data_IF_792606834834
#
_entry.id   IF_792606834834
#
_cell.length_a   1.000
_cell.length_b   1.000
_cell.length_c   1.000
_cell.angle_alpha   90.00
_cell.angle_beta   90.00
_cell.angle_gamma   90.00
#
_symmetry.space_group_name_H-M   'P 1'
#
loop_
_entity.id
_entity.type
_entity.pdbx_description
1 polymer ?
#
# COMPACT_ATOMS: atom_id res chain seq x y z
N UNK A 1 -16.06 80.82 28.98
CA UNK A 1 -15.85 80.31 30.39
C UNK A 1 -14.72 79.88 30.38
N UNK A 2 -14.02 80.31 30.69
CA UNK A 2 -13.33 80.89 32.18
C UNK A 2 -13.48 79.61 33.36
N UNK A 3 -12.58 79.91 34.78
CA UNK A 3 -12.16 81.35 34.79
C UNK A 3 -11.41 80.56 36.25
N UNK A 4 -9.74 80.72 36.29
CA UNK A 4 -9.41 81.35 38.02
C UNK A 4 -8.10 81.27 38.07
N UNK A 5 -7.12 82.52 37.81
CA UNK A 5 -6.01 82.73 38.53
C UNK A 5 -6.19 82.93 39.98
N UNK A 6 -5.10 82.38 40.92
CA UNK A 6 -4.80 82.92 42.34
C UNK A 6 -3.37 82.89 42.00
N UNK A 7 -2.26 84.01 42.39
CA UNK A 7 -2.20 85.36 43.55
C UNK A 7 -2.11 84.48 44.69
N UNK A 8 -1.25 84.14 45.40
CA UNK A 8 0.04 85.54 45.36
C UNK A 8 0.88 84.66 46.32
N UNK A 9 2.15 85.27 46.62
CA UNK A 9 2.90 86.85 46.80
C UNK A 9 4.30 87.01 46.46
N UNK A 10 4.62 88.45 46.31
CA UNK A 10 5.85 88.74 45.98
C UNK A 10 6.05 90.21 46.99
N UNK A 11 7.28 89.92 47.93
CA UNK A 11 7.27 91.10 48.80
C UNK A 11 8.77 91.72 49.01
N UNK A 12 9.17 92.82 48.73
CA UNK A 12 10.01 93.71 48.28
C UNK A 12 10.61 94.80 49.28
N UNK A 13 11.56 95.52 48.66
CA UNK A 13 12.09 97.25 49.51
C UNK A 13 12.03 96.97 51.22
N UNK A 14 13.56 96.97 51.10
CA UNK A 14 14.17 98.48 52.25
C UNK A 14 14.99 99.02 51.21
N UNK A 15 15.43 100.54 51.39
CA UNK A 15 15.91 101.58 50.42
C UNK A 15 17.03 101.73 50.60
N UNK A 16 17.59 102.43 49.59
CA UNK A 16 18.72 102.91 48.93
C UNK A 16 19.23 104.38 50.14
N UNK A 17 20.51 103.96 50.36
CA UNK A 17 21.15 105.51 51.15
C UNK A 17 22.64 105.13 50.50
N UNK A 18 23.36 106.14 49.60
CA UNK A 18 23.67 107.23 48.53
C UNK A 18 24.60 107.16 47.84
N UNK A 19 24.55 108.01 46.96
CA UNK A 19 25.89 107.93 45.60
C UNK A 19 26.78 109.03 45.38
N UNK A 20 27.99 108.77 44.61
CA UNK A 20 28.86 109.56 44.71
C UNK A 20 29.42 110.26 45.34
N UNK A 21 31.26 110.24 45.44
CA UNK A 21 32.06 110.10 44.33
C UNK A 21 33.59 110.19 45.86
N UNK A 22 34.76 110.08 45.41
CA UNK A 22 35.56 110.65 44.15
C UNK A 22 36.89 110.15 44.12
N UNK A 23 38.11 109.88 43.50
CA UNK A 23 39.28 110.01 43.39
C UNK A 23 40.29 109.29 44.44
N UNK A 24 41.20 109.04 45.20
CA UNK A 24 42.62 108.95 44.18
C UNK A 24 43.52 107.87 44.64
N UNK A 25 44.48 107.91 43.66
CA UNK A 25 45.34 106.48 43.61
C UNK A 25 46.53 106.97 45.00
N UNK A 26 47.78 105.53 44.58
CA UNK A 26 48.56 105.55 45.85
C UNK A 26 49.35 105.84 45.81
N UNK A 27 50.74 105.28 46.69
CA UNK A 27 51.99 104.75 46.09
C UNK A 27 51.98 103.29 46.72
N UNK A 28 51.94 101.70 46.15
CA UNK A 28 53.65 101.00 46.55
C UNK A 28 53.98 100.74 47.98
N UNK A 29 53.34 99.60 48.50
CA UNK A 29 54.70 98.20 47.92
C UNK A 29 55.81 97.95 48.56
N UNK A 30 56.55 96.56 48.76
CA UNK A 30 56.32 95.02 47.91
C UNK A 30 56.29 93.67 48.95
N UNK A 31 55.66 92.59 47.92
CA UNK A 31 56.02 91.32 48.74
C UNK A 31 54.65 90.89 49.26
N UNK A 32 54.53 89.69 49.41
CA UNK A 32 54.98 88.16 48.34
C UNK A 32 54.57 88.15 47.50
N UNK A 33 54.44 88.11 46.18
CA UNK A 33 53.76 87.50 44.99
C UNK A 33 55.01 85.61 44.82
N UNK A 34 54.41 84.62 45.69
CA UNK A 34 54.74 82.71 44.53
C UNK A 34 54.17 81.56 44.90
N UNK A 35 53.40 81.44 46.16
CA UNK A 35 52.67 80.52 46.56
C UNK A 35 51.87 80.22 46.34
N UNK A 36 50.37 80.74 45.90
CA UNK A 36 49.16 80.40 45.58
C UNK A 36 49.05 80.03 44.00
N UNK A 37 49.99 80.40 43.26
CA UNK A 37 50.35 80.63 41.79
C UNK A 37 50.86 78.89 41.32
N UNK A 38 51.57 78.02 42.34
CA UNK A 38 52.24 77.38 42.16
C UNK A 38 50.60 76.01 42.37
N UNK A 39 50.22 76.24 43.36
CA UNK A 39 48.67 75.83 43.81
C UNK A 39 47.75 75.27 42.68
N UNK A 40 47.39 76.32 42.42
CA UNK A 40 46.53 76.04 41.28
C UNK A 40 46.88 75.51 40.17
N UNK A 41 48.17 75.81 39.66
CA UNK A 41 48.91 74.99 38.54
C UNK A 41 49.06 73.32 39.12
N UNK A 42 49.15 72.90 40.50
CA UNK A 42 49.17 71.54 40.65
C UNK A 42 47.76 70.83 40.58
N UNK A 43 46.94 71.93 41.26
CA UNK A 43 45.33 71.09 40.98
C UNK A 43 44.97 71.46 39.81
N UNK A 44 44.92 72.08 38.76
CA UNK A 44 44.97 71.91 37.47
C UNK A 44 45.39 70.43 36.29
N UNK A 45 46.57 70.50 36.57
CA UNK A 45 47.70 69.30 36.17
C UNK A 45 46.61 67.53 36.77
N UNK A 46 46.71 67.74 37.85
CA UNK A 46 46.32 66.87 38.94
C UNK A 46 44.57 66.55 38.29
N UNK A 47 43.88 67.52 37.85
CA UNK A 47 42.64 67.33 37.47
C UNK A 47 42.57 66.97 36.02
N UNK A 48 43.36 67.13 35.12
CA UNK A 48 43.74 67.11 33.81
C UNK A 48 44.23 65.43 33.79
N UNK A 49 45.04 65.26 34.74
CA UNK A 49 45.02 63.70 34.39
C UNK A 49 44.34 62.86 34.92
N UNK A 50 43.17 63.13 35.77
CA UNK A 50 41.92 62.31 36.22
C UNK A 50 41.25 62.83 35.15
N UNK A 51 41.00 63.86 34.77
CA UNK A 51 39.91 63.18 33.34
C UNK A 51 40.18 62.41 32.30
N UNK A 52 41.55 62.78 31.75
CA UNK A 52 42.08 61.74 30.75
C UNK A 52 42.23 60.07 31.40
N UNK A 53 42.20 59.83 32.45
CA UNK A 53 41.93 58.15 33.39
C UNK A 53 40.70 58.09 33.37
N UNK A 54 39.86 58.90 33.66
CA UNK A 54 38.27 58.59 33.21
C UNK A 54 37.78 58.95 32.43
N UNK A 55 38.53 59.02 31.03
CA UNK A 55 37.91 59.14 29.55
C UNK A 55 38.73 57.85 28.86
N UNK A 56 40.09 57.56 29.65
CA UNK A 56 40.39 56.03 29.34
C UNK A 56 39.83 54.94 29.84
N UNK A 57 39.06 55.15 30.80
CA UNK A 57 38.47 54.38 31.54
C UNK A 57 37.14 53.82 30.73
N UNK A 58 36.49 54.97 30.35
CA UNK A 58 35.03 54.41 29.96
C UNK A 58 35.34 54.93 28.25
N UNK A 59 36.56 54.50 27.87
CA UNK A 59 36.94 54.30 26.50
C UNK A 59 36.63 52.72 26.30
N UNK A 60 37.21 52.12 27.37
CA UNK A 60 37.70 50.57 27.94
C UNK A 60 36.52 50.20 27.62
N UNK A 61 35.63 50.63 28.68
CA UNK A 61 34.17 50.42 28.99
C UNK A 61 33.17 50.53 27.74
N UNK A 62 33.14 51.68 26.89
CA UNK A 62 32.57 51.25 25.85
C UNK A 62 33.16 49.74 25.04
N UNK A 63 34.21 50.00 24.75
CA UNK A 63 35.28 48.70 24.27
C UNK A 63 34.26 47.59 24.76
N UNK A 64 34.36 47.32 26.10
CA UNK A 64 34.14 46.16 26.50
C UNK A 64 32.62 46.06 26.35
N UNK A 65 31.48 47.05 26.48
CA UNK A 65 30.14 46.74 26.20
C UNK A 65 29.80 46.74 25.07
N UNK A 66 30.35 47.48 23.76
CA UNK A 66 30.31 46.73 22.70
C UNK A 66 30.37 45.45 22.28
N UNK A 67 31.82 44.68 22.86
CA UNK A 67 31.88 43.40 22.99
C UNK A 67 31.24 42.78 23.34
N UNK A 68 30.93 42.89 24.21
CA UNK A 68 29.44 41.93 24.48
C UNK A 68 28.56 41.84 23.83
N UNK A 69 27.51 43.38 23.56
CA UNK A 69 26.51 43.46 23.44
C UNK A 69 26.72 42.60 21.48
N UNK A 70 27.59 42.68 20.83
CA UNK A 70 27.75 42.25 19.86
C UNK A 70 27.93 40.68 19.70
N UNK A 71 28.93 40.58 21.24
CA UNK A 71 28.69 39.02 20.86
C UNK A 71 27.50 38.40 21.38
N UNK A 72 26.46 38.81 22.05
CA UNK A 72 25.04 38.51 22.59
C UNK A 72 24.06 38.24 21.12
N UNK A 73 24.33 39.60 20.48
CA UNK A 73 23.80 39.38 19.31
C UNK A 73 23.29 38.14 18.10
N UNK A 74 25.46 37.95 18.08
CA UNK A 74 25.68 36.95 17.26
C UNK A 74 24.86 35.49 17.60
N UNK A 75 25.11 35.30 19.33
CA UNK A 75 24.30 34.32 19.38
C UNK A 75 22.96 34.38 19.44
N UNK A 76 22.26 35.50 19.93
CA UNK A 76 20.66 35.12 19.64
C UNK A 76 20.80 34.91 17.51
N UNK A 77 20.91 35.48 16.49
CA UNK A 77 21.12 35.15 15.75
C UNK A 77 21.41 33.68 14.77
N UNK A 78 22.42 33.31 16.15
CA UNK A 78 23.02 31.72 15.12
C UNK A 78 21.68 30.67 16.21
N UNK A 79 21.20 31.21 16.96
CA UNK A 79 20.01 30.15 17.89
C UNK A 79 18.91 30.74 17.18
N UNK A 80 18.73 31.81 16.81
CA UNK A 80 17.45 31.92 15.69
C UNK A 80 17.52 31.29 14.36
N UNK A 81 18.71 31.58 13.70
CA UNK A 81 19.31 30.56 12.81
C UNK A 81 19.01 28.88 12.93
N UNK A 82 19.46 27.89 13.91
CA UNK A 82 19.45 26.45 14.02
C UNK A 82 17.65 26.24 14.33
N UNK A 83 16.59 27.37 15.24
CA UNK A 83 15.76 26.98 15.05
C UNK A 83 14.67 27.21 13.90
N UNK A 84 15.27 27.98 13.30
CA UNK A 84 14.34 28.05 11.45
C UNK A 84 14.85 26.83 11.09
N UNK A 85 16.07 25.88 10.98
CA UNK A 85 16.69 24.69 10.46
C UNK A 85 16.05 23.56 11.35
N UNK A 86 15.57 23.80 12.35
CA UNK A 86 14.87 22.78 13.06
C UNK A 86 13.35 22.55 13.02
N UNK A 87 12.75 23.95 12.84
CA UNK A 87 11.36 24.10 12.27
C UNK A 87 11.37 23.27 10.72
N UNK A 88 12.53 23.90 9.89
CA UNK A 88 12.38 23.35 8.36
C UNK A 88 12.37 21.62 8.21
N UNK A 89 13.46 20.89 9.08
CA UNK A 89 13.36 19.49 9.09
C UNK A 89 12.58 18.76 9.63
N UNK A 90 11.53 19.81 10.84
CA UNK A 90 10.51 18.88 11.27
C UNK A 90 9.51 18.77 10.30
N UNK A 91 9.35 20.01 9.49
CA UNK A 91 8.39 19.60 8.45
C UNK A 91 8.69 18.91 7.30
N UNK A 92 9.98 18.98 6.86
CA UNK A 92 9.93 17.87 5.80
C UNK A 92 9.56 16.33 6.49
N UNK A 93 10.08 16.12 8.08
CA UNK A 93 10.17 14.27 8.39
C UNK A 93 9.05 14.33 8.91
N UNK A 94 7.83 15.55 8.76
CA UNK A 94 6.34 15.42 9.12
C UNK A 94 5.55 14.75 7.54
N UNK A 95 5.95 15.51 6.13
CA UNK A 95 5.72 15.06 5.26
C UNK A 95 6.20 13.97 4.88
N UNK A 96 7.47 13.30 4.84
CA UNK A 96 8.05 12.02 4.71
C UNK A 96 7.55 10.75 5.65
N UNK A 97 6.68 11.23 6.67
CA UNK A 97 5.74 10.80 7.65
C UNK A 97 4.32 10.43 6.67
N UNK A 98 3.41 11.81 6.94
CA UNK A 98 2.65 11.08 6.02
C UNK A 98 2.21 10.73 4.42
N UNK A 99 3.52 10.86 3.73
CA UNK A 99 3.35 10.05 2.30
C UNK A 99 3.79 8.67 2.99
N UNK A 100 4.39 8.04 3.73
CA UNK A 100 5.12 6.91 3.97
C UNK A 100 3.72 6.36 4.77
N UNK A 101 2.72 6.65 5.76
CA UNK A 101 1.37 6.48 6.19
C UNK A 101 0.19 6.34 4.98
N UNK A 102 0.41 6.86 3.50
CA UNK A 102 -0.08 7.34 2.55
C UNK A 102 0.14 5.60 1.65
N UNK A 103 1.71 5.59 1.40
CA UNK A 103 1.77 4.60 1.12
C UNK A 103 1.75 2.59 1.75
N UNK A 104 1.75 2.74 3.02
CA UNK A 104 1.49 1.80 3.95
C UNK A 104 -0.07 1.39 3.70
N UNK A 105 -0.82 2.42 3.45
CA UNK A 105 -2.40 2.38 3.45
C UNK A 105 -2.77 1.90 1.88
N UNK A 106 -2.12 1.97 0.98
CA UNK A 106 -1.99 1.74 -0.16
C UNK A 106 -1.82 0.11 -0.51
N UNK A 107 -0.61 -0.67 0.04
CA UNK A 107 -0.12 -1.66 0.42
C UNK A 107 -0.80 -2.71 1.08
N UNK A 108 -1.32 -1.85 1.68
CA UNK A 108 -2.67 -2.36 2.70
C UNK A 108 -3.63 -3.02 1.89
N UNK A 109 -4.18 -1.92 1.36
CA UNK A 109 -5.50 -2.42 0.58
C UNK A 109 -5.21 -3.46 -0.86
N UNK A 110 -3.98 -2.80 -1.36
CA UNK A 110 -3.11 -4.16 -2.12
C UNK A 110 -2.74 -5.63 -2.17
N UNK A 111 -2.55 -5.82 -0.81
CA UNK A 111 -2.52 -6.93 -0.26
C UNK A 111 -4.03 -7.87 0.00
N UNK A 112 -5.33 -6.83 0.36
CA UNK A 112 -6.30 -7.60 0.61
C UNK A 112 -6.90 -7.84 -0.55
N UNK A 113 -6.58 -6.87 -1.40
CA UNK A 113 -7.11 -7.12 -2.99
C UNK A 113 -6.60 -8.49 -3.41
N UNK A 114 -5.39 -8.78 -3.17
CA UNK A 114 -4.56 -9.88 -3.68
C UNK A 114 -4.73 -11.44 -2.42
N UNK A 115 -5.03 -11.07 -1.45
CA UNK A 115 -5.84 -11.79 -0.75
C UNK A 115 -7.11 -12.33 -1.12
N UNK A 116 -7.77 -11.80 -1.56
CA UNK A 116 -8.85 -12.29 -1.79
C UNK A 116 -9.21 -12.65 -3.04
N UNK A 117 -8.17 -12.14 -4.53
CA UNK A 117 -8.31 -12.86 -5.33
C UNK A 117 -7.58 -14.40 -5.66
N UNK A 118 -6.50 -14.59 -4.36
CA UNK A 118 -6.03 -16.10 -4.00
C UNK A 118 -7.56 -16.85 -3.56
N UNK A 119 -7.89 -16.39 -2.44
CA UNK A 119 -9.02 -17.31 -1.88
C UNK A 119 -10.23 -17.20 -3.31
N UNK A 120 -10.85 -16.65 -3.70
CA UNK A 120 -11.26 -17.14 -5.21
C UNK A 120 -10.95 -18.14 -5.93
N UNK A 121 -9.19 -17.99 -6.52
CA UNK A 121 -9.00 -18.92 -7.01
C UNK A 121 -8.61 -20.69 -6.52
N UNK A 122 -8.83 -20.04 -5.25
CA UNK A 122 -8.41 -21.73 -3.98
C UNK A 122 -10.08 -22.51 -4.00
N UNK A 123 -11.48 -21.54 -4.31
CA UNK A 123 -12.35 -21.97 -4.48
C UNK A 123 -12.86 -22.52 -6.11
N UNK A 124 -12.43 -21.88 -7.07
CA UNK A 124 -12.56 -22.36 -8.38
C UNK A 124 -11.38 -23.78 -8.39
N UNK A 125 -10.10 -23.83 -8.30
CA UNK A 125 -9.68 -24.86 -8.05
C UNK A 125 -10.33 -26.34 -7.24
N UNK A 126 -11.10 -25.76 -6.24
CA UNK A 126 -11.66 -26.68 -5.09
C UNK A 126 -12.71 -27.12 -5.99
N UNK A 127 -13.71 -26.50 -6.98
CA UNK A 127 -14.78 -26.76 -7.31
C UNK A 127 -14.16 -27.29 -9.05
N UNK A 128 -13.42 -27.46 -9.82
CA UNK A 128 -12.93 -27.83 -10.65
C UNK A 128 -12.41 -29.33 -10.21
N UNK A 129 -11.61 -29.43 -9.47
CA UNK A 129 -11.43 -30.85 -8.80
C UNK A 129 -12.49 -31.56 -8.63
N UNK A 130 -13.45 -31.08 -7.78
CA UNK A 130 -14.62 -31.82 -7.61
C UNK A 130 -15.23 -32.44 -8.92
N UNK A 131 -14.84 -31.02 -10.04
CA UNK A 131 -16.05 -32.17 -11.15
C UNK A 131 -15.19 -32.88 -11.79
N UNK A 132 -13.63 -32.66 -11.61
CA UNK A 132 -12.80 -33.72 -12.47
C UNK A 132 -13.05 -34.81 -12.03
N UNK A 133 -13.29 -35.15 -10.40
CA UNK A 133 -13.53 -36.41 -9.73
C UNK A 133 -15.13 -36.96 -10.49
N UNK A 134 -15.90 -36.34 -10.37
CA UNK A 134 -17.17 -36.85 -10.90
C UNK A 134 -17.16 -37.46 -12.44
N UNK A 135 -16.69 -36.40 -13.22
CA UNK A 135 -16.67 -36.80 -14.41
C UNK A 135 -15.47 -37.93 -15.06
N UNK A 136 -14.66 -38.90 -13.87
CA UNK A 136 -13.94 -39.71 -13.72
C UNK A 136 -14.78 -40.95 -13.36
N UNK A 137 -15.37 -40.82 -12.02
CA UNK A 137 -16.47 -41.79 -12.00
C UNK A 137 -17.55 -42.08 -13.14
N UNK A 138 -17.81 -40.83 -13.77
CA UNK A 138 -18.33 -41.18 -14.99
C UNK A 138 -17.76 -41.82 -15.75
N UNK A 139 -17.12 -41.42 -16.32
CA UNK A 139 -16.06 -42.55 -17.52
C UNK A 139 -15.62 -44.09 -17.14
N UNK A 140 -15.64 -43.78 -15.67
CA UNK A 140 -15.35 -45.43 -14.97
C UNK A 140 -16.60 -46.40 -15.46
N UNK A 141 -18.01 -45.76 -15.00
CA UNK A 141 -18.89 -46.31 -14.85
C UNK A 141 -19.23 -46.43 -16.69
N UNK A 142 -19.30 -45.65 -17.92
CA UNK A 142 -19.48 -45.61 -18.93
C UNK A 142 -18.82 -47.34 -19.58
N UNK A 143 -16.99 -46.83 -18.73
CA UNK A 143 -16.09 -48.14 -19.32
C UNK A 143 -16.73 -49.44 -18.61
N UNK A 144 -17.49 -49.40 -17.48
CA UNK A 144 -17.58 -50.65 -16.98
C UNK A 144 -19.11 -51.26 -17.96
N UNK A 145 -20.10 -50.18 -18.12
CA UNK A 145 -21.42 -50.46 -19.45
C UNK A 145 -20.75 -50.98 -20.68
N UNK A 146 -19.93 -50.46 -21.27
CA UNK A 146 -19.09 -50.87 -21.82
C UNK A 146 -18.90 -52.06 -22.00
N UNK A 147 -18.06 -52.38 -21.30
CA UNK A 147 -17.49 -53.71 -21.14
C UNK A 147 -17.96 -54.89 -20.88
N UNK A 148 -19.71 -54.66 -20.25
CA UNK A 148 -21.11 -55.40 -19.67
C UNK A 148 -21.37 -55.78 -21.77
N UNK A 149 -21.63 -54.86 -21.90
CA UNK A 149 -22.52 -54.65 -23.26
C UNK A 149 -21.82 -55.72 -23.73
N UNK A 150 -20.18 -55.36 -24.42
CA UNK A 150 -19.47 -56.25 -24.81
C UNK A 150 -19.13 -57.51 -24.77
N UNK A 151 -19.76 -57.56 -23.41
CA UNK A 151 -19.58 -59.37 -23.19
C UNK A 151 -20.79 -60.16 -23.49
N UNK A 152 -22.25 -59.45 -23.53
CA UNK A 152 -23.43 -59.83 -23.57
C UNK A 152 -23.21 -60.38 -25.15
N UNK A 153 -22.87 -59.16 -25.82
CA UNK A 153 -23.28 -59.14 -27.63
C UNK A 153 -21.87 -60.28 -27.79
N UNK A 154 -20.55 -60.62 -26.80
CA UNK A 154 -20.11 -61.99 -27.49
C UNK A 154 -20.91 -63.20 -27.03
N UNK A 155 -21.44 -63.38 -26.25
CA UNK A 155 -22.32 -64.38 -25.80
C UNK A 155 -23.59 -64.47 -26.73
N UNK A 156 -24.05 -63.79 -27.04
CA UNK A 156 -25.20 -63.81 -28.21
C UNK A 156 -24.65 -64.00 -29.60
N UNK A 157 -23.37 -64.02 -29.86
CA UNK A 157 -22.70 -64.22 -30.96
C UNK A 157 -22.23 -65.92 -31.00
N UNK A 158 -22.14 -66.25 -29.67
CA UNK A 158 -21.57 -67.98 -29.77
C UNK A 158 -22.98 -68.70 -29.43
N UNK A 159 -24.35 -68.32 -28.57
CA UNK A 159 -25.35 -69.36 -28.45
C UNK A 159 -25.78 -69.04 -30.09
N UNK A 160 -25.37 -70.88 -30.46
CA UNK A 160 -26.97 -71.26 -31.22
C UNK A 160 -28.17 -71.93 -30.69
N UNK A 161 -29.41 -71.47 -30.43
CA UNK A 161 -30.41 -71.57 -30.38
C UNK A 161 -30.30 -73.22 -30.15
N UNK A 162 -31.13 -74.18 -29.28
CA UNK A 162 -30.70 -75.52 -29.33
C UNK A 162 -31.78 -75.91 -30.43
N UNK A 163 -31.37 -77.00 -31.23
CA UNK A 163 -32.16 -77.32 -32.77
C UNK A 163 -32.27 -76.40 -33.97
N UNK A 164 -31.10 -75.49 -33.57
CA UNK A 164 -30.65 -74.45 -35.01
C UNK A 164 -29.65 -75.21 -35.23
N UNK A 165 -28.81 -74.81 -36.66
CA UNK A 165 -27.92 -75.26 -37.13
C UNK A 165 -27.26 -73.90 -37.78
N UNK A 166 -26.25 -73.28 -37.35
CA UNK A 166 -25.48 -72.26 -37.94
C UNK A 166 -24.75 -72.31 -39.00
N UNK A 167 -25.21 -71.31 -39.97
CA UNK A 167 -23.98 -71.67 -41.53
C UNK A 167 -23.55 -70.60 -41.79
N UNK A 168 -22.52 -70.06 -41.57
CA UNK A 168 -21.55 -68.18 -42.08
C UNK A 168 -22.44 -67.61 -40.49
N UNK A 169 -23.19 -66.16 -40.93
CA UNK A 169 -23.70 -65.07 -39.94
C UNK A 169 -25.08 -65.34 -39.68
N UNK A 170 -25.58 -66.75 -39.93
CA UNK A 170 -27.36 -66.93 -40.07
C UNK A 170 -27.35 -68.22 -39.75
N UNK A 171 -28.46 -68.34 -39.17
CA UNK A 171 -29.35 -69.39 -38.48
C UNK A 171 -30.20 -70.28 -38.95
N UNK A 172 -30.31 -71.39 -39.04
CA UNK A 172 -31.07 -72.38 -39.65
C UNK A 172 -31.95 -73.34 -39.01
N UNK A 173 -33.23 -73.37 -39.32
CA UNK A 173 -34.11 -74.26 -38.48
C UNK A 173 -34.33 -75.75 -39.61
N UNK A 174 -34.70 -77.01 -38.87
CA UNK A 174 -35.06 -77.91 -40.20
C UNK A 174 -36.22 -78.90 -39.38
N UNK A 175 -37.26 -78.41 -39.64
CA UNK A 175 -38.19 -79.42 -39.35
C UNK A 175 -38.26 -80.70 -39.68
N UNK A 176 -38.41 -81.58 -38.67
CA UNK A 176 -38.68 -83.37 -38.20
C UNK A 176 -40.19 -83.46 -39.28
N UNK A 177 -41.46 -82.31 -39.13
CA UNK A 177 -42.53 -82.18 -39.32
C UNK A 177 -42.59 -82.35 -40.77
N UNK A 178 -42.91 -82.77 -41.47
CA UNK A 178 -43.88 -82.09 -43.19
C UNK A 178 -45.07 -81.44 -42.80
N UNK A 179 -45.58 -80.55 -43.59
CA UNK A 179 -46.33 -79.69 -43.40
C UNK A 179 -46.61 -78.93 -45.04
N UNK A 180 -47.63 -78.04 -45.29
CA UNK A 180 -47.82 -77.41 -46.61
C UNK A 180 -47.04 -76.08 -46.79
N UNK A 181 -46.75 -75.76 -47.75
CA UNK A 181 -46.22 -74.53 -47.81
C UNK A 181 -46.52 -73.54 -46.96
N UNK A 182 -47.55 -72.79 -46.80
CA UNK A 182 -48.04 -71.82 -45.95
C UNK A 182 -47.80 -72.43 -44.39
N UNK A 183 -48.41 -73.28 -43.86
CA UNK A 183 -48.14 -74.02 -42.64
C UNK A 183 -46.43 -73.85 -42.07
N UNK A 184 -45.79 -74.21 -43.22
CA UNK A 184 -44.46 -74.28 -42.98
C UNK A 184 -43.74 -73.15 -42.91
N UNK A 185 -44.43 -71.91 -43.67
CA UNK A 185 -44.16 -70.47 -43.82
C UNK A 185 -44.64 -69.61 -42.22
N UNK A 186 -45.61 -70.06 -41.77
CA UNK A 186 -46.04 -69.84 -40.64
C UNK A 186 -45.39 -70.73 -39.11
N UNK A 187 -45.10 -71.19 -39.21
CA UNK A 187 -44.02 -72.10 -38.71
C UNK A 187 -42.97 -71.57 -38.13
N UNK A 188 -42.07 -70.69 -39.25
CA UNK A 188 -40.62 -70.37 -39.35
C UNK A 188 -41.29 -68.69 -38.65
N UNK A 189 -42.62 -68.39 -38.84
CA UNK A 189 -42.52 -66.73 -38.27
C UNK A 189 -43.34 -66.93 -36.93
N UNK A 190 -43.82 -68.20 -36.32
CA UNK A 190 -44.00 -68.19 -34.93
C UNK A 190 -42.65 -68.54 -34.44
N UNK A 191 -41.39 -68.97 -34.51
CA UNK A 191 -40.61 -69.25 -34.43
C UNK A 191 -39.14 -68.21 -34.55
N UNK A 192 -40.11 -66.80 -34.62
CA UNK A 192 -38.99 -65.88 -34.83
C UNK A 192 -38.37 -65.56 -36.31
N UNK A 193 -38.66 -66.44 -37.37
CA UNK A 193 -37.63 -66.72 -38.73
C UNK A 193 -38.78 -66.55 -39.89
N UNK A 194 -37.76 -66.63 -40.95
CA UNK A 194 -38.46 -66.69 -42.39
C UNK A 194 -37.73 -68.03 -43.08
N UNK A 195 -38.96 -68.54 -43.75
CA UNK A 195 -38.16 -69.95 -44.85
C UNK A 195 -37.13 -69.35 -45.35
N UNK A 196 -35.77 -70.60 -45.43
CA UNK A 196 -35.07 -70.01 -46.32
C UNK A 196 -35.16 -69.80 -47.28
N UNK A 197 -34.47 -68.79 -47.85
CA UNK A 197 -34.56 -68.66 -49.32
C UNK A 197 -32.82 -68.51 -49.56
N UNK A 198 -32.71 -68.96 -50.20
CA UNK A 198 -31.06 -69.69 -50.76
C UNK A 198 -30.01 -69.09 -51.97
N UNK A 199 -29.27 -67.96 -51.60
CA UNK A 199 -28.85 -66.74 -51.59
C UNK A 199 -27.37 -66.79 -52.65
N UNK A 200 -27.04 -68.10 -52.24
CA UNK A 200 -25.84 -68.46 -53.18
C UNK A 200 -25.54 -70.01 -53.21
N UNK A 201 -24.39 -69.71 -53.50
CA UNK A 201 -24.03 -71.24 -54.07
C UNK A 201 -23.52 -72.50 -53.33
N UNK A 202 -22.75 -72.00 -52.00
CA UNK A 202 -22.19 -72.76 -50.52
C UNK A 202 -23.54 -72.68 -50.03
N UNK A 203 -24.80 -72.26 -49.87
CA UNK A 203 -25.78 -72.52 -49.10
C UNK A 203 -26.48 -73.68 -49.66
N UNK A 204 -26.66 -73.29 -51.04
CA UNK A 204 -26.89 -74.21 -51.80
C UNK A 204 -26.06 -75.57 -51.77
N UNK A 205 -25.10 -75.54 -51.48
CA UNK A 205 -23.82 -76.66 -51.52
C UNK A 205 -24.21 -77.24 -50.60
N UNK A 206 -24.35 -76.56 -49.01
CA UNK A 206 -25.32 -76.79 -48.08
C UNK A 206 -26.31 -77.61 -47.32
N UNK A 207 -27.25 -77.06 -48.46
CA UNK A 207 -28.68 -77.53 -48.47
C UNK A 207 -29.17 -78.28 -48.83
N UNK A 208 -28.55 -79.27 -50.41
CA UNK A 208 -28.42 -79.93 -51.54
C UNK A 208 -27.81 -81.46 -50.95
N UNK A 209 -27.58 -81.58 -49.56
CA UNK A 209 -26.36 -82.69 -48.97
C UNK A 209 -27.74 -83.17 -48.42
N UNK A 210 -27.60 -84.46 -47.60
CA UNK A 210 -28.75 -85.45 -47.00
C UNK A 210 -28.44 -85.18 -45.59
N UNK A 211 -29.09 -84.63 -45.12
CA UNK A 211 -28.82 -84.34 -43.63
C UNK A 211 -29.34 -85.43 -42.87
N UNK A 212 -27.80 -85.90 -42.39
CA UNK A 212 -27.78 -86.71 -41.46
C UNK A 212 -27.71 -86.61 -39.94
N UNK A 213 -29.36 -86.55 -39.24
CA UNK A 213 -29.70 -86.31 -38.47
C UNK A 213 -29.12 -87.20 -37.63
N UNK A 214 -27.58 -87.28 -36.82
CA UNK A 214 -26.56 -87.95 -36.24
C UNK A 214 -26.77 -86.99 -34.78
N UNK A 215 -27.71 -86.97 -33.82
CA UNK A 215 -27.45 -85.73 -32.81
C UNK A 215 -28.92 -85.48 -32.18
N UNK A 216 -30.12 -86.39 -32.51
CA UNK A 216 -31.07 -85.84 -31.64
C UNK A 216 -31.78 -87.73 -31.27
N UNK A 217 -31.07 -87.95 -30.23
CA UNK A 217 -31.63 -89.15 -29.49
C UNK A 217 -30.79 -89.19 -27.68
#
# INVERSE_FOLDING_TARGET
>A
MEMSDAIYANAEIIRNVKSATLDQNPPNSPGEEHSGRRIYRLTAVCLGLLTVLLLLIIAVLCIHYNGVLNNTMVKYSTLSEILNQLQTNYSSLTAERDQLQTNCSSLTRERDQLQTKYRTLTAERNQLQTNYSSLTAERNQLQTNYNSLRAERNQLKHTCPQGWIKFSSSYYYVSSERRTWSESQQNCIERGADLVIINNIEEQRYFSRPFTISGLA
#
